data_IF_427566549609
#
_entry.id   IF_427566549609
#
_cell.length_a   1.000
_cell.length_b   1.000
_cell.length_c   1.000
_cell.angle_alpha   90.00
_cell.angle_beta   90.00
_cell.angle_gamma   90.00
#
_symmetry.space_group_name_H-M   'P 1'
#
loop_
_entity.id
_entity.type
_entity.pdbx_description
1 polymer ?
#
# COMPACT_ATOMS: atom_id res chain seq x y z
N UNK A 1 -3.52 -12.85 3.20
CA UNK A 1 -3.40 -11.50 2.84
C UNK A 1 -2.09 -10.97 1.53
N UNK A 2 -2.98 -10.64 0.81
CA UNK A 2 -1.74 -10.26 -0.62
C UNK A 2 -1.55 -8.88 0.24
N UNK A 3 -0.14 -8.26 -0.26
CA UNK A 3 0.56 -7.07 0.45
C UNK A 3 -0.01 -6.37 -1.24
N UNK A 4 -0.81 -5.00 -0.87
CA UNK A 4 -1.37 -3.91 -2.09
C UNK A 4 -0.15 -2.95 -1.94
N UNK A 5 -0.73 -2.37 -3.27
CA UNK A 5 1.09 -1.67 -3.72
C UNK A 5 0.59 -0.04 -2.76
N UNK A 6 1.81 0.45 -3.06
CA UNK A 6 1.68 1.71 -2.11
C UNK A 6 0.86 2.62 -3.21
N UNK A 7 0.36 3.81 -2.21
CA UNK A 7 -0.46 4.03 -3.62
C UNK A 7 -0.19 5.85 -2.83
N UNK A 8 0.21 6.74 -4.10
CA UNK A 8 0.56 8.18 -3.23
C UNK A 8 -0.11 8.90 -4.48
N UNK A 9 -1.19 10.27 -4.00
CA UNK A 9 -1.71 11.11 -4.84
C UNK A 9 -0.66 12.10 -5.27
N UNK A 10 -0.85 12.29 -5.91
CA UNK A 10 0.08 13.75 -6.81
C UNK A 10 -1.23 14.78 -7.16
N UNK A 11 -0.76 15.80 -6.17
CA UNK A 11 -1.99 16.80 -6.40
C UNK A 11 -1.64 18.35 -6.86
N UNK A 12 -2.01 19.32 -7.01
CA UNK A 12 -1.85 20.51 -7.30
C UNK A 12 -3.14 21.52 -7.21
N UNK A 13 -2.18 22.83 -6.44
CA UNK A 13 -3.44 24.20 -6.35
C UNK A 13 -3.98 24.93 -7.50
N UNK A 14 -3.53 24.59 -8.22
CA UNK A 14 -3.78 25.06 -9.60
C UNK A 14 -3.86 24.31 -10.57
N UNK A 15 -4.06 24.93 -12.49
CA UNK A 15 -3.77 24.10 -13.36
C UNK A 15 -2.44 24.17 -13.84
N UNK A 16 -2.11 23.47 -14.03
CA UNK A 16 -0.38 23.46 -14.95
C UNK A 16 0.78 23.18 -13.70
N UNK A 17 0.33 23.00 -12.66
CA UNK A 17 0.78 22.76 -11.52
C UNK A 17 2.48 21.79 -11.51
N UNK A 18 2.69 20.99 -12.77
CA UNK A 18 3.29 20.32 -12.83
C UNK A 18 3.38 18.48 -12.42
N UNK A 19 2.33 18.42 -11.84
CA UNK A 19 2.27 17.09 -11.76
C UNK A 19 2.45 16.40 -12.38
N UNK A 20 2.60 16.08 -13.80
CA UNK A 20 2.69 14.86 -14.86
C UNK A 20 4.58 15.24 -14.55
N UNK A 21 4.91 16.63 -14.88
CA UNK A 21 6.31 16.27 -15.00
C UNK A 21 6.76 15.81 -13.67
N UNK A 22 6.38 15.34 -12.26
CA UNK A 22 6.93 14.76 -11.37
C UNK A 22 6.50 13.73 -11.34
N UNK A 23 5.49 12.59 -11.66
CA UNK A 23 4.77 11.44 -11.96
C UNK A 23 5.68 10.74 -12.70
N UNK A 24 6.39 11.65 -13.95
CA UNK A 24 7.38 11.38 -14.75
C UNK A 24 8.73 10.90 -14.28
N UNK A 25 9.22 11.60 -13.87
CA UNK A 25 10.23 11.84 -13.01
C UNK A 25 10.07 10.61 -11.69
N UNK A 26 9.52 10.53 -11.10
CA UNK A 26 9.12 9.49 -10.03
C UNK A 26 9.05 8.21 -10.97
N UNK A 27 8.06 7.92 -12.02
CA UNK A 27 8.18 6.59 -12.65
C UNK A 27 9.36 6.34 -12.97
N UNK A 28 10.66 7.16 -13.36
CA UNK A 28 11.66 7.45 -13.85
C UNK A 28 12.68 6.87 -12.56
N UNK A 29 13.00 7.55 -11.59
CA UNK A 29 13.22 6.72 -10.73
C UNK A 29 12.81 5.55 -9.96
N UNK A 30 11.60 5.33 -9.46
CA UNK A 30 11.21 4.00 -8.92
C UNK A 30 11.62 3.10 -9.97
N UNK A 31 11.50 2.77 -10.73
CA UNK A 31 11.67 1.91 -11.95
C UNK A 31 13.22 1.99 -12.26
N UNK A 32 14.30 2.83 -12.09
CA UNK A 32 15.54 2.42 -12.03
C UNK A 32 16.00 1.29 -10.75
N UNK A 33 15.26 1.97 -9.77
CA UNK A 33 15.30 1.18 -8.50
C UNK A 33 14.64 -0.33 -8.28
N UNK A 34 14.27 -0.81 -9.27
CA UNK A 34 13.71 -2.01 -10.04
C UNK A 34 12.16 -2.52 -9.30
N UNK A 35 11.09 -1.09 -9.05
CA UNK A 35 10.14 -1.09 -9.16
C UNK A 35 8.90 -1.17 -10.04
N UNK A 36 7.84 -2.15 -10.13
CA UNK A 36 6.52 -1.82 -11.15
C UNK A 36 5.94 -0.46 -10.63
N UNK A 37 5.70 0.06 -11.77
CA UNK A 37 4.85 1.28 -11.55
C UNK A 37 3.40 1.22 -11.70
N UNK A 38 2.33 1.29 -11.35
CA UNK A 38 1.23 1.86 -12.18
C UNK A 38 0.97 3.42 -11.66
N UNK A 39 -0.07 4.03 -12.73
CA UNK A 39 -0.27 5.24 -12.55
C UNK A 39 -1.85 5.26 -13.05
N UNK A 40 -3.03 6.41 -12.12
CA UNK A 40 -4.33 6.35 -12.38
C UNK A 40 -4.29 7.90 -12.30
N UNK A 41 -4.80 8.55 -13.06
CA UNK A 41 -5.32 9.34 -13.95
C UNK A 41 -6.59 10.25 -13.74
N UNK A 42 -6.98 11.23 -12.62
CA UNK A 42 -8.20 11.78 -12.43
C UNK A 42 -8.26 12.76 -13.98
N UNK A 43 -9.50 12.71 -14.92
CA UNK A 43 -9.70 13.09 -15.82
C UNK A 43 -11.13 13.87 -15.20
N UNK A 44 -11.29 15.43 -15.31
CA UNK A 44 -12.70 16.05 -15.20
C UNK A 44 -13.56 15.76 -16.40
N UNK A 45 -13.13 15.33 -17.19
CA UNK A 45 -14.17 15.53 -18.66
C UNK A 45 -14.01 14.25 -18.84
N UNK A 46 -14.80 14.11 -20.44
CA UNK A 46 -14.48 12.83 -21.02
C UNK A 46 -13.39 12.29 -21.37
N UNK A 47 -13.36 11.01 -21.78
CA UNK A 47 -11.78 10.28 -21.96
C UNK A 47 -12.38 10.69 -23.79
N UNK A 48 -10.73 11.20 -24.56
CA UNK A 48 -10.32 11.27 -25.51
C UNK A 48 -10.22 10.38 -26.31
N UNK A 49 -10.14 9.13 -25.80
CA UNK A 49 -10.41 7.64 -26.35
C UNK A 49 -11.29 7.13 -26.67
N UNK A 50 -12.56 7.75 -27.08
CA UNK A 50 -13.78 7.32 -27.24
C UNK A 50 -13.42 7.49 -28.58
N UNK A 51 -13.16 6.47 -29.65
CA UNK A 51 -13.02 6.38 -31.06
C UNK A 51 -14.69 6.47 -31.06
N UNK A 52 -15.02 6.90 -32.38
CA UNK A 52 -16.47 7.07 -32.57
C UNK A 52 -17.09 6.03 -32.61
N UNK A 53 -16.56 5.21 -33.07
CA UNK A 53 -17.40 3.53 -32.84
C UNK A 53 -17.54 3.43 -31.65
N UNK A 54 -16.83 3.03 -30.82
CA UNK A 54 -16.20 2.38 -29.76
C UNK A 54 -17.58 3.17 -28.90
N UNK A 55 -17.99 4.67 -28.70
CA UNK A 55 -18.95 4.98 -27.78
C UNK A 55 -20.50 4.49 -28.54
N UNK A 56 -20.48 4.34 -30.01
CA UNK A 56 -21.92 3.44 -30.32
C UNK A 56 -22.24 2.28 -29.72
N UNK A 57 -21.00 1.69 -29.68
CA UNK A 57 -20.94 0.60 -28.55
C UNK A 57 -21.97 0.34 -27.26
N UNK A 58 -21.31 1.89 -26.31
CA UNK A 58 -21.85 1.90 -25.28
C UNK A 58 -22.96 2.30 -25.09
N UNK A 59 -23.59 3.47 -26.06
CA UNK A 59 -24.61 4.09 -26.67
C UNK A 59 -25.76 2.48 -26.97
N UNK A 60 -25.41 1.67 -27.46
CA UNK A 60 -26.14 1.04 -27.63
C UNK A 60 -26.87 -0.22 -26.65
N UNK A 61 -25.58 0.04 -25.05
CA UNK A 61 -25.70 -0.41 -23.99
C UNK A 61 -24.99 -2.06 -23.72
N UNK A 62 -23.82 -1.68 -24.11
CA UNK A 62 -22.41 -2.09 -23.92
C UNK A 62 -22.50 -2.26 -22.34
N UNK A 63 -22.19 -2.93 -21.31
CA UNK A 63 -21.73 -2.90 -20.39
C UNK A 63 -20.18 -2.77 -20.03
N UNK A 64 -19.44 -3.08 -20.84
CA UNK A 64 -18.39 -2.66 -21.15
C UNK A 64 -17.33 -2.48 -22.62
N UNK A 65 -16.58 -1.78 -22.73
CA UNK A 65 -15.56 -1.46 -24.00
C UNK A 65 -14.70 -1.75 -24.46
N UNK A 66 -13.87 -3.00 -24.67
CA UNK A 66 -12.96 -2.88 -24.62
C UNK A 66 -12.09 -3.08 -26.51
N UNK A 67 -11.01 -2.28 -26.59
CA UNK A 67 -10.27 -1.58 -27.60
C UNK A 67 -8.84 -2.39 -27.39
N UNK A 68 -9.14 -2.99 -28.40
CA UNK A 68 -7.27 -3.90 -28.95
C UNK A 68 -6.90 -2.93 -30.13
N UNK A 69 -5.55 -2.80 -29.83
CA UNK A 69 -4.49 -2.61 -31.14
C UNK A 69 -3.51 -3.62 -30.77
N UNK A 70 -2.35 -3.42 -31.83
CA UNK A 70 -0.80 -3.80 -31.67
C UNK A 70 -0.34 -3.59 -30.55
N UNK A 71 -0.64 -2.70 -29.56
CA UNK A 71 0.49 -2.07 -28.87
C UNK A 71 -0.13 -2.09 -27.32
N UNK A 72 -1.62 -1.79 -27.25
CA UNK A 72 -2.56 -1.75 -26.53
C UNK A 72 -3.67 -2.46 -26.19
N UNK A 73 -4.13 -2.35 -24.90
CA UNK A 73 -5.60 -2.53 -24.57
C UNK A 73 -5.90 -1.43 -24.02
N UNK A 74 -7.57 -1.15 -24.55
CA UNK A 74 -8.07 0.04 -23.62
C UNK A 74 -9.29 -0.74 -23.20
N UNK A 75 -9.70 -0.48 -22.08
CA UNK A 75 -11.07 -0.77 -21.24
C UNK A 75 -12.33 -0.09 -20.83
N UNK A 76 -13.05 0.50 -21.15
CA UNK A 76 -14.70 1.31 -20.63
C UNK A 76 -15.26 0.53 -20.22
N UNK A 77 -15.61 0.53 -18.26
CA UNK A 77 -16.46 -0.09 -17.60
C UNK A 77 -17.48 0.90 -17.79
N UNK A 78 -18.88 0.33 -17.53
CA UNK A 78 -19.88 1.00 -17.54
C UNK A 78 -20.75 0.70 -16.62
N UNK A 79 -20.52 -0.66 -16.02
CA UNK A 79 -21.45 -1.39 -14.79
C UNK A 79 -20.65 -1.14 -13.61
N UNK A 80 -19.58 -0.24 -13.36
CA UNK A 80 -19.05 -0.04 -12.40
C UNK A 80 -19.20 1.82 -11.82
N UNK A 81 -19.00 1.73 -10.71
CA UNK A 81 -19.11 3.40 -10.24
C UNK A 81 -17.87 3.85 -11.15
N UNK A 82 -17.01 5.27 -11.71
CA UNK A 82 -15.94 5.59 -11.64
C UNK A 82 -15.22 6.27 -10.42
N UNK A 83 -15.03 6.03 -9.53
CA UNK A 83 -14.78 6.18 -8.54
C UNK A 83 -12.98 5.79 -8.29
N UNK A 84 -12.24 6.13 -7.21
CA UNK A 84 -10.81 5.66 -6.53
C UNK A 84 -11.10 3.83 -6.38
N UNK A 85 -11.65 3.61 -5.59
CA UNK A 85 -11.94 2.58 -4.79
C UNK A 85 -11.99 1.06 -6.15
N UNK A 86 -13.02 1.72 -6.85
CA UNK A 86 -12.94 0.57 -8.17
C UNK A 86 -11.75 1.06 -9.43
N UNK A 87 -10.79 2.37 -9.06
CA UNK A 87 -10.08 2.03 -10.47
C UNK A 87 -9.01 1.90 -9.78
N UNK A 88 -8.52 1.32 -8.43
CA UNK A 88 -7.43 0.64 -7.66
C UNK A 88 -7.73 -0.65 -7.93
N UNK A 89 -8.47 -1.32 -7.94
CA UNK A 89 -9.07 -2.53 -8.11
C UNK A 89 -8.48 -3.05 -9.76
N UNK A 90 -8.59 -2.04 -10.79
CA UNK A 90 -8.09 -1.99 -12.43
C UNK A 90 -6.58 -2.38 -12.52
N UNK A 91 -5.79 -1.66 -11.48
CA UNK A 91 -4.09 -1.64 -11.18
C UNK A 91 -3.81 -3.20 -11.38
N UNK A 92 -2.81 -3.43 -12.45
CA UNK A 92 -1.76 -4.93 -12.09
C UNK A 92 -1.34 -4.86 -10.57
N UNK A 93 -1.93 -6.34 -10.11
CA UNK A 93 -1.10 -6.82 -9.00
C UNK A 93 0.34 -6.53 -8.68
N UNK A 94 1.01 -6.88 -9.86
CA UNK A 94 2.53 -6.63 -10.06
C UNK A 94 2.90 -5.37 -9.98
N UNK A 95 2.13 -4.18 -9.69
CA UNK A 95 2.94 -2.70 -9.09
C UNK A 95 3.47 -2.86 -7.79
N UNK A 96 4.34 -2.33 -7.59
CA UNK A 96 4.87 -1.69 -6.16
C UNK A 96 4.21 -0.25 -5.60
N UNK A 97 4.28 -0.02 -6.33
CA UNK A 97 3.68 1.83 -6.28
C UNK A 97 2.39 2.17 -7.26
N UNK A 98 1.68 2.82 -7.01
CA UNK A 98 0.56 3.75 -7.35
C UNK A 98 0.53 4.70 -7.62
N UNK A 99 0.77 5.94 -8.65
CA UNK A 99 0.79 6.80 -8.60
C UNK A 99 -0.16 7.66 -8.72
N UNK A 100 -1.05 8.47 -8.25
CA UNK A 100 -2.58 9.05 -8.49
C UNK A 100 -2.32 10.23 -9.25
N UNK A 101 -2.32 10.77 -10.34
CA UNK A 101 -3.02 12.42 -10.63
C UNK A 101 -4.14 12.56 -10.28
N UNK A 102 -3.89 13.65 -9.40
CA UNK A 102 -5.62 13.71 -9.04
C UNK A 102 -5.90 13.21 -7.52
N UNK A 103 -7.47 13.48 -7.16
CA UNK A 103 -8.54 12.48 -6.30
C UNK A 103 -8.06 13.75 -4.79
N UNK A 104 -7.54 15.12 -4.99
CA UNK A 104 -7.40 15.87 -3.65
C UNK A 104 -8.05 15.75 -2.49
N UNK A 105 -9.30 15.09 -2.70
CA UNK A 105 -10.07 14.79 -1.56
C UNK A 105 -10.21 13.46 -0.91
N UNK A 106 -9.56 12.67 -1.76
CA UNK A 106 -9.19 10.90 -0.93
C UNK A 106 -8.48 11.21 0.71
N UNK A 107 -8.50 10.13 1.22
CA UNK A 107 -7.55 9.86 2.43
C UNK A 107 -5.81 9.39 1.80
N UNK A 108 -6.30 9.52 0.64
CA UNK A 108 -4.26 8.56 0.30
C UNK A 108 -3.43 9.85 0.72
N UNK A 109 -2.31 8.86 1.30
CA UNK A 109 -1.39 10.39 1.42
C UNK A 109 -0.73 10.95 0.05
N UNK A 110 -0.50 12.02 0.16
CA UNK A 110 -0.34 13.08 -0.86
C UNK A 110 1.22 13.67 -1.28
N UNK A 111 1.32 14.14 -2.58
CA UNK A 111 2.91 14.94 -3.06
C UNK A 111 1.94 15.66 -3.63
N UNK A 112 2.23 17.78 -2.70
CA UNK A 112 1.50 18.66 -3.53
C UNK A 112 2.78 19.28 -4.28
N UNK A 113 2.52 19.25 -5.57
CA UNK A 113 2.72 20.34 -6.78
C UNK A 113 2.33 21.62 -6.67
N UNK A 114 3.24 22.81 -6.28
CA UNK A 114 3.60 24.13 -6.11
C UNK A 114 3.58 24.29 -7.52
N UNK A 115 2.44 25.32 -7.80
CA UNK A 115 2.24 26.14 -9.45
C UNK A 115 2.97 27.41 -9.27
N UNK A 116 3.56 27.71 -9.79
CA UNK A 116 4.11 29.71 -9.73
C UNK A 116 5.15 30.28 -9.47
N UNK A 117 5.48 31.49 -9.53
CA UNK A 117 6.95 31.49 -8.65
C UNK A 117 6.33 33.03 -7.53
N UNK A 118 6.74 32.78 -6.48
CA UNK A 118 6.90 34.23 -5.60
C UNK A 118 6.27 34.06 -4.59
N UNK A 119 4.65 34.27 -4.68
CA UNK A 119 3.80 34.27 -3.63
C UNK A 119 2.68 33.83 -2.88
N UNK A 120 2.91 32.27 -3.53
CA UNK A 120 2.03 31.32 -3.31
C UNK A 120 2.48 30.58 -2.11
N UNK A 121 3.71 30.47 -1.31
CA UNK A 121 3.76 29.94 -0.18
C UNK A 121 2.99 29.64 1.10
N UNK A 122 2.30 31.19 1.19
CA UNK A 122 1.28 31.48 2.50
C UNK A 122 -0.10 30.99 2.02
N UNK A 123 -0.62 30.71 0.73
CA UNK A 123 -1.62 31.10 0.33
C UNK A 123 -1.79 29.25 0.08
N UNK A 124 -0.69 28.49 -0.17
CA UNK A 124 -0.65 26.98 -0.42
C UNK A 124 -0.76 26.80 1.25
N UNK A 125 -0.53 26.91 1.93
CA UNK A 125 -0.71 26.73 3.27
C UNK A 125 -2.17 26.80 3.86
N UNK A 126 -3.20 28.01 3.27
CA UNK A 126 -4.20 28.05 3.23
C UNK A 126 -5.23 27.13 2.55
N UNK A 127 -4.80 26.62 1.55
CA UNK A 127 -5.34 25.86 0.36
C UNK A 127 -5.09 24.45 0.67
N UNK A 128 -4.24 24.26 1.31
CA UNK A 128 -3.75 23.05 1.68
C UNK A 128 -5.16 21.90 2.83
N UNK A 129 -5.49 23.41 3.64
CA UNK A 129 -6.57 22.62 4.47
C UNK A 129 -7.82 22.15 3.21
N UNK A 130 -8.44 22.17 2.35
CA UNK A 130 -9.12 21.64 1.71
C UNK A 130 -8.71 20.79 0.83
N UNK A 131 -7.50 20.01 1.17
CA UNK A 131 -7.01 18.68 0.68
C UNK A 131 -7.05 17.67 1.61
N UNK A 132 -7.72 16.53 1.21
CA UNK A 132 -7.96 15.60 1.92
C UNK A 132 -6.67 14.81 2.59
N UNK A 133 -6.81 13.72 3.65
CA UNK A 133 -5.43 13.24 3.80
C UNK A 133 -4.68 13.79 4.36
N UNK A 134 -3.42 12.81 4.24
CA UNK A 134 -1.86 13.63 5.27
C UNK A 134 -1.50 14.26 3.22
N UNK A 135 -0.96 15.03 3.73
CA UNK A 135 0.21 15.59 2.44
C UNK A 135 1.86 15.45 3.53
N UNK A 136 2.87 14.65 2.60
CA UNK A 136 3.76 13.57 2.75
C UNK A 136 4.79 14.59 2.62
N UNK A 137 4.82 15.39 1.30
CA UNK A 137 5.43 15.85 0.76
C UNK A 137 5.38 16.93 -0.26
N UNK A 138 6.23 17.92 -0.44
CA UNK A 138 5.70 19.09 -1.18
C UNK A 138 7.13 19.35 -2.70
N UNK A 139 6.41 19.26 -3.50
CA UNK A 139 7.15 19.68 -5.00
C UNK A 139 7.45 20.87 -5.68
N UNK A 140 8.27 21.57 -5.55
CA UNK A 140 8.20 23.39 -6.16
C UNK A 140 9.03 22.61 -7.52
N UNK A 141 8.27 22.75 -8.49
CA UNK A 141 8.97 22.89 -9.84
C UNK A 141 9.58 24.40 -10.59
N UNK A 142 9.18 25.16 -9.82
CA UNK A 142 9.80 26.92 -10.38
C UNK A 142 10.95 27.25 -9.84
N UNK A 143 11.50 26.82 -8.56
CA UNK A 143 12.34 27.03 -8.16
C UNK A 143 12.55 27.87 -6.87
N UNK A 144 11.51 28.43 -6.87
CA UNK A 144 11.37 29.78 -5.95
C UNK A 144 12.50 29.68 -4.68
N UNK A 145 13.20 30.92 -4.48
CA UNK A 145 14.72 31.18 -4.16
C UNK A 145 14.04 30.94 -2.19
N UNK A 146 12.55 31.21 -1.82
CA UNK A 146 12.03 31.56 -0.38
C UNK A 146 11.54 30.30 -0.37
N UNK A 147 11.74 29.73 -0.86
CA UNK A 147 10.97 28.01 -0.30
C UNK A 147 12.40 27.24 -0.09
N UNK A 148 12.65 26.59 0.79
CA UNK A 148 13.57 25.30 1.32
C UNK A 148 13.56 24.79 2.66
N UNK A 149 13.79 23.88 2.87
CA UNK A 149 13.59 22.85 3.74
C UNK A 149 12.10 22.68 3.52
N UNK A 150 11.22 23.12 4.92
CA UNK A 150 9.74 22.70 4.91
C UNK A 150 8.89 23.69 4.78
N UNK A 151 7.48 23.35 4.67
CA UNK A 151 6.68 24.25 4.68
C UNK A 151 5.77 23.78 5.70
N UNK A 152 4.98 24.79 6.57
CA UNK A 152 4.50 23.79 7.68
C UNK A 152 4.79 22.66 8.04
N UNK A 153 5.80 22.21 8.36
CA UNK A 153 6.90 20.96 8.65
C UNK A 153 6.86 19.86 7.98
N UNK A 154 6.17 20.50 6.37
CA UNK A 154 6.06 19.24 5.47
C UNK A 154 7.34 19.49 4.67
N UNK A 155 8.56 18.51 4.27
CA UNK A 155 9.53 18.53 3.65
C UNK A 155 9.21 18.57 1.86
N UNK A 156 10.17 20.04 1.50
CA UNK A 156 9.89 20.41 0.34
C UNK A 156 11.01 19.84 -0.87
N UNK A 157 10.61 19.59 -1.63
CA UNK A 157 11.85 19.03 -2.82
C UNK A 157 11.25 19.71 -3.70
N UNK A 158 12.88 19.52 -4.48
CA UNK A 158 13.23 20.39 -5.96
C UNK A 158 12.76 18.81 -7.49
N UNK A 159 12.92 18.97 -8.37
CA UNK A 159 12.55 18.57 -9.01
C UNK A 159 14.15 17.47 -9.27
N UNK A 160 15.18 17.70 -9.39
CA UNK A 160 16.17 17.25 -9.17
C UNK A 160 16.25 16.54 -7.72
N UNK A 161 15.64 16.39 -6.69
CA UNK A 161 15.45 15.80 -5.84
C UNK A 161 14.75 14.76 -5.67
N UNK A 162 14.64 14.26 -6.43
CA UNK A 162 13.23 13.19 -7.23
C UNK A 162 13.80 11.89 -6.50
N UNK A 163 14.80 11.85 -6.02
CA UNK A 163 15.74 10.64 -5.39
C UNK A 163 15.38 10.57 -4.30
N UNK A 164 15.15 11.63 -3.61
CA UNK A 164 15.37 11.91 -2.22
C UNK A 164 14.07 11.74 -1.60
N UNK A 165 12.89 12.01 -2.57
CA UNK A 165 11.35 11.97 -2.45
C UNK A 165 11.34 10.36 -2.80
N UNK A 166 11.67 9.85 -3.62
CA UNK A 166 11.64 8.51 -3.50
C UNK A 166 11.82 7.87 -2.50
N UNK A 167 13.16 8.00 -2.23
CA UNK A 167 13.28 7.45 -0.40
C UNK A 167 12.48 7.54 0.37
N UNK A 168 11.97 8.79 0.19
CA UNK A 168 10.43 9.24 1.36
C UNK A 168 9.54 8.09 1.59
N UNK A 169 9.17 7.78 -0.13
CA UNK A 169 7.87 7.34 -0.24
C UNK A 169 8.41 5.64 -0.09
N UNK A 170 9.96 5.39 -0.87
CA UNK A 170 10.18 3.77 -0.29
C UNK A 170 10.06 3.51 1.37
N UNK A 171 10.93 4.37 2.20
CA UNK A 171 10.46 4.29 3.66
C UNK A 171 9.34 4.02 3.85
N UNK A 172 8.39 4.66 3.67
CA UNK A 172 6.53 4.79 4.00
C UNK A 172 6.43 3.48 3.49
N UNK A 173 6.28 3.12 2.57
CA UNK A 173 5.66 1.67 1.94
C UNK A 173 6.90 1.00 2.75
N UNK A 174 7.63 0.79 3.10
CA UNK A 174 8.50 -0.17 3.78
C UNK A 174 7.65 -0.31 5.29
N UNK A 175 7.61 0.66 6.23
CA UNK A 175 6.86 0.92 7.16
C UNK A 175 5.50 0.28 7.43
N UNK A 176 5.12 0.21 6.44
CA UNK A 176 3.73 -0.18 6.68
C UNK A 176 3.64 -1.24 5.63
N UNK A 177 4.50 -2.09 5.25
CA UNK A 177 4.62 -3.23 5.06
C UNK A 177 5.16 -4.16 6.26
N UNK A 178 5.99 -3.75 7.19
CA UNK A 178 6.66 -3.98 7.99
C UNK A 178 5.68 -4.30 8.98
N UNK A 179 4.50 -3.21 9.34
CA UNK A 179 3.35 -3.07 10.26
C UNK A 179 2.67 -4.54 9.51
N UNK A 180 2.76 -5.14 8.81
CA UNK A 180 1.89 -6.50 8.18
C UNK A 180 2.78 -7.86 8.28
N UNK A 181 3.92 -7.49 8.70
CA UNK A 181 4.93 -8.16 8.88
C UNK A 181 5.13 -8.61 10.70
N UNK A 182 5.42 -9.76 11.33
CA UNK A 182 5.60 -10.21 12.78
C UNK A 182 6.41 -9.63 13.41
N UNK A 183 7.85 -9.23 12.61
CA UNK A 183 8.89 -8.41 13.36
C UNK A 183 10.20 -9.15 14.02
N UNK A 184 9.62 -10.73 13.96
CA UNK A 184 10.16 -11.36 14.81
C UNK A 184 12.28 -11.41 14.56
N UNK A 185 12.59 -10.95 13.03
CA UNK A 185 13.99 -10.88 12.28
C UNK A 185 14.50 -12.76 12.57
N UNK A 186 13.65 -13.67 11.96
CA UNK A 186 14.36 -14.68 12.42
C UNK A 186 14.91 -15.24 11.24
N UNK A 187 14.86 -14.64 10.10
CA UNK A 187 15.70 -14.60 8.90
C UNK A 187 15.01 -16.00 8.28
N UNK A 188 14.22 -17.18 9.03
CA UNK A 188 13.94 -18.11 7.96
C UNK A 188 13.25 -17.89 6.34
N UNK A 189 12.98 -16.99 6.17
CA UNK A 189 12.41 -16.23 5.24
C UNK A 189 13.48 -16.11 3.92
N UNK A 190 14.70 -16.52 4.55
CA UNK A 190 16.07 -16.34 3.52
C UNK A 190 16.98 -14.80 2.72
N UNK A 191 15.92 -14.12 3.94
CA UNK A 191 16.30 -12.01 3.69
C UNK A 191 17.04 -12.05 4.51
N UNK A 192 17.32 -12.42 5.61
CA UNK A 192 18.28 -11.77 6.61
C UNK A 192 17.52 -11.80 7.88
N UNK A 193 16.44 -10.59 7.04
CA UNK A 193 16.04 -10.16 8.79
C UNK A 193 14.75 -9.88 8.29
N UNK A 194 13.75 -8.66 8.44
CA UNK A 194 11.89 -8.73 8.39
C UNK A 194 12.42 -7.57 7.56
N UNK A 195 13.51 -6.49 7.40
CA UNK A 195 13.75 -5.41 6.26
C UNK A 195 14.10 -5.87 4.94
N UNK A 196 14.64 -7.06 4.99
CA UNK A 196 15.18 -7.53 3.54
C UNK A 196 13.93 -8.32 2.81
N UNK A 197 13.17 -8.94 3.81
CA UNK A 197 11.90 -9.42 3.70
C UNK A 197 10.86 -8.45 3.09
N UNK A 198 11.15 -7.51 3.20
CA UNK A 198 10.24 -6.04 3.71
C UNK A 198 10.09 -5.61 2.36
N UNK A 199 11.26 -5.25 1.23
CA UNK A 199 12.23 -5.33 0.51
C UNK A 199 11.38 -6.09 -0.93
N UNK A 200 11.93 -7.18 -0.71
CA UNK A 200 11.96 -8.64 -1.38
C UNK A 200 9.80 -8.23 -1.80
N UNK A 201 9.41 -8.18 -0.84
CA UNK A 201 8.00 -7.77 -0.93
C UNK A 201 7.08 -6.77 -1.65
N UNK A 202 8.12 -5.72 -1.50
CA UNK A 202 7.51 -4.32 -1.90
C UNK A 202 8.41 -4.34 -3.78
N UNK A 203 9.21 -5.08 -4.02
CA UNK A 203 9.76 -5.20 -5.44
C UNK A 203 8.77 -6.39 -6.10
N UNK A 204 7.61 -6.83 -5.36
CA UNK A 204 7.05 -8.40 -6.04
C UNK A 204 7.80 -9.12 -6.41
N UNK A 205 9.15 -9.55 -5.62
CA UNK A 205 9.79 -10.77 -5.72
C UNK A 205 9.43 -12.07 -5.38
N UNK A 206 8.91 -11.56 -3.88
CA UNK A 206 8.46 -12.83 -3.51
C UNK A 206 6.56 -12.08 -2.87
N UNK A 207 6.25 -13.34 -2.49
CA UNK A 207 4.70 -12.91 -1.59
C UNK A 207 4.79 -12.78 -0.18
N UNK A 208 3.96 -12.33 0.42
CA UNK A 208 4.25 -12.17 1.96
C UNK A 208 3.98 -13.50 2.30
N UNK A 209 3.41 -14.52 2.20
CA UNK A 209 3.38 -15.77 2.22
C UNK A 209 4.71 -16.46 2.48
N UNK A 210 5.53 -15.76 2.03
CA UNK A 210 6.88 -16.43 1.90
C UNK A 210 7.39 -16.36 3.69
N UNK A 211 6.99 -15.51 4.30
CA UNK A 211 7.41 -15.32 5.83
C UNK A 211 6.73 -16.42 6.59
N UNK A 212 7.91 -17.14 7.16
CA UNK A 212 6.82 -18.36 7.61
C UNK A 212 6.47 -18.20 9.02
N UNK A 213 6.95 -17.66 9.53
CA UNK A 213 5.59 -17.16 10.58
C UNK A 213 3.99 -16.66 10.67
N UNK A 214 4.03 -16.42 9.19
CA UNK A 214 2.98 -16.05 8.49
C UNK A 214 1.91 -17.47 8.02
N UNK A 215 2.46 -18.28 7.32
CA UNK A 215 2.48 -19.19 6.36
C UNK A 215 2.37 -19.99 7.14
N UNK A 216 2.87 -20.61 8.20
CA UNK A 216 2.85 -22.10 9.31
C UNK A 216 2.13 -21.00 9.76
N UNK A 217 0.81 -21.75 10.17
CA UNK A 217 0.30 -21.61 11.36
C UNK A 217 -0.43 -22.94 12.38
N UNK A 218 0.18 -23.88 12.06
CA UNK A 218 0.21 -24.79 13.22
C UNK A 218 -0.17 -24.70 14.79
N UNK A 219 0.16 -23.65 15.30
CA UNK A 219 -0.51 -23.32 16.62
C UNK A 219 -0.60 -21.92 16.47
N UNK A 220 -1.58 -21.03 17.30
CA UNK A 220 -2.04 -19.89 17.66
C UNK A 220 -2.45 -19.25 18.78
N UNK A 221 -1.19 -18.86 19.60
CA UNK A 221 -1.13 -18.26 20.52
C UNK A 221 -1.93 -17.01 20.70
N UNK A 222 -3.08 -16.96 21.45
CA UNK A 222 -3.71 -15.55 21.84
C UNK A 222 -3.26 -15.04 23.41
N UNK A 223 -2.82 -14.28 23.76
CA UNK A 223 -2.91 -13.53 24.88
C UNK A 223 -3.81 -12.30 25.20
N UNK A 224 -4.75 -12.43 25.99
CA UNK A 224 -5.86 -11.02 26.11
C UNK A 224 -6.51 -10.77 24.38
N UNK A 225 -6.79 -11.62 23.90
CA UNK A 225 -7.35 -11.64 22.85
C UNK A 225 -6.19 -10.89 21.14
N UNK A 226 -4.83 -10.94 21.71
CA UNK A 226 -3.73 -10.56 20.66
C UNK A 226 -3.39 -11.97 20.34
N UNK A 227 -2.84 -11.87 18.93
CA UNK A 227 -2.20 -12.97 18.76
C UNK A 227 -0.89 -12.84 18.85
N UNK A 228 0.02 -13.89 18.80
CA UNK A 228 1.42 -13.81 19.26
C UNK A 228 2.01 -14.75 18.39
N UNK A 229 3.17 -13.76 17.38
CA UNK A 229 3.18 -14.73 15.86
C UNK A 229 4.57 -15.15 16.83
N UNK A 230 4.89 -16.85 16.38
CA UNK A 230 5.80 -17.58 16.62
C UNK A 230 6.05 -18.20 15.28
N UNK A 231 7.78 -18.04 15.28
CA UNK A 231 8.15 -19.19 14.09
C UNK A 231 7.81 -20.94 14.22
N UNK A 232 7.75 -21.08 13.48
CA UNK A 232 7.47 -22.64 13.18
C UNK A 232 7.80 -23.50 14.28
N UNK A 233 9.21 -23.61 14.75
CA UNK A 233 9.89 -23.85 15.85
C UNK A 233 8.92 -23.91 16.72
N UNK A 234 8.84 -23.12 17.65
CA UNK A 234 7.94 -22.42 19.33
C UNK A 234 6.28 -22.91 18.75
N UNK A 235 5.75 -23.10 17.24
CA UNK A 235 4.32 -23.36 17.06
C UNK A 235 4.58 -24.99 17.81
N UNK A 236 5.57 -25.52 16.83
CA UNK A 236 5.40 -26.82 17.15
C UNK A 236 5.52 -27.72 18.12
N UNK A 237 6.90 -27.01 19.09
CA UNK A 237 6.71 -27.30 20.34
C UNK A 237 5.66 -27.04 21.36
N UNK A 238 5.11 -25.73 21.47
CA UNK A 238 3.95 -25.48 21.73
C UNK A 238 2.61 -26.58 21.70
N UNK A 239 2.34 -26.69 20.91
CA UNK A 239 1.68 -27.86 20.23
C UNK A 239 1.74 -29.39 20.84
N UNK A 240 2.90 -29.80 21.07
CA UNK A 240 3.02 -31.02 21.15
C UNK A 240 3.27 -31.07 22.64
N UNK A 241 3.49 -29.88 23.61
CA UNK A 241 3.72 -29.73 25.00
C UNK A 241 2.23 -29.90 25.44
N UNK A 242 1.12 -28.88 24.81
CA UNK A 242 0.03 -28.78 25.00
C UNK A 242 -1.08 -30.11 24.86
N UNK A 243 -0.75 -30.78 23.85
CA UNK A 243 -1.21 -32.26 23.43
C UNK A 243 -0.59 -33.04 24.32
N UNK A 244 0.85 -33.37 25.08
CA UNK A 244 1.35 -34.20 25.58
C UNK A 244 0.67 -33.81 27.20
N UNK A 245 0.33 -32.43 27.61
CA UNK A 245 -0.30 -32.25 29.04
C UNK A 245 -1.67 -33.04 28.86
N UNK A 246 -2.67 -32.59 27.84
CA UNK A 246 -4.01 -32.54 27.56
C UNK A 246 -4.31 -34.02 27.64
N UNK A 247 -3.46 -35.11 26.95
CA UNK A 247 -3.48 -36.76 26.88
C UNK A 247 -3.18 -37.26 27.94
N UNK A 248 -3.01 -36.85 28.90
CA UNK A 248 -2.66 -36.97 30.62
C UNK A 248 -3.65 -36.78 31.46
N UNK A 249 -4.56 -35.89 30.82
CA UNK A 249 -5.92 -35.70 31.89
C UNK A 249 -6.92 -36.63 32.00
N UNK A 250 -7.56 -37.36 32.70
CA UNK A 250 -8.84 -37.95 33.06
C UNK A 250 -10.14 -37.51 32.63
N UNK A 251 -10.79 -37.52 31.47
CA UNK A 251 -11.81 -37.24 30.92
C UNK A 251 -12.16 -35.99 29.92
N UNK A 252 -10.85 -36.34 28.63
CA UNK A 252 -10.63 -35.15 27.90
C UNK A 252 -11.39 -35.47 26.96
N UNK A 253 -11.81 -36.72 26.90
CA UNK A 253 -11.92 -37.28 25.48
C UNK A 253 -11.21 -37.65 24.44
N UNK A 254 -11.36 -38.29 23.25
CA UNK A 254 -10.33 -37.76 22.03
C UNK A 254 -10.95 -36.49 21.61
N UNK A 255 -10.06 -35.51 21.30
CA UNK A 255 -10.71 -34.40 20.90
C UNK A 255 -11.29 -34.26 19.32
N UNK A 256 -12.35 -34.70 19.48
CA UNK A 256 -13.06 -34.98 18.27
C UNK A 256 -13.55 -33.48 17.73
N UNK A 257 -13.14 -33.46 16.18
CA UNK A 257 -13.86 -31.83 15.66
C UNK A 257 -12.42 -30.89 15.91
N UNK A 258 -10.85 -30.86 16.49
CA UNK A 258 -10.37 -29.91 15.88
C UNK A 258 -9.35 -31.07 14.72
N UNK A 259 -9.19 -29.97 14.10
CA UNK A 259 -8.34 -30.49 12.59
C UNK A 259 -7.19 -31.11 13.71
N UNK A 260 -6.41 -31.69 13.52
CA UNK A 260 -5.34 -32.10 14.01
C UNK A 260 -4.08 -31.93 13.57
N UNK A 261 -3.88 -31.15 12.22
CA UNK A 261 -3.32 -30.42 11.93
C UNK A 261 -2.91 -28.79 12.52
N UNK A 262 -3.74 -28.16 13.39
CA UNK A 262 -3.64 -27.16 14.41
C UNK A 262 -4.41 -27.17 15.52
N UNK A 263 -3.66 -26.33 16.33
CA UNK A 263 -3.89 -25.82 17.55
C UNK A 263 -4.22 -24.43 18.00
N UNK A 264 -5.55 -24.56 18.84
CA UNK A 264 -5.33 -22.97 19.39
C UNK A 264 -4.91 -22.94 20.88
N UNK A 265 -4.43 -22.10 21.21
CA UNK A 265 -4.19 -21.82 22.80
C UNK A 265 -4.58 -20.30 22.92
N UNK A 266 -5.64 -20.29 24.13
CA UNK A 266 -5.90 -19.19 24.40
C UNK A 266 -5.73 -19.08 25.95
N UNK A 267 -4.74 -17.93 26.11
CA UNK A 267 -4.27 -17.29 27.61
C UNK A 267 -5.52 -16.45 28.23
N UNK A 268 -6.15 -16.74 29.18
CA UNK A 268 -6.60 -15.44 29.99
C UNK A 268 -5.70 -15.44 31.57
N UNK A 269 -5.62 -14.74 32.12
CA UNK A 269 -5.25 -14.61 33.52
C UNK A 269 -6.26 -13.31 33.24
N UNK A 270 -6.78 -13.95 34.51
CA UNK A 270 -7.80 -13.36 35.45
C UNK A 270 -7.44 -13.20 37.04
N UNK A 271 -6.59 -11.49 37.51
CA UNK A 271 -7.04 -11.62 39.20
C UNK A 271 -7.38 -11.71 39.69
N UNK A 272 -7.08 -12.89 41.00
CA UNK A 272 -7.83 -13.57 41.92
C UNK A 272 -8.29 -12.09 42.67
N UNK A 273 -9.54 -12.07 43.10
CA UNK A 273 -9.87 -11.20 43.71
C UNK A 273 -9.03 -11.87 45.48
N UNK A 274 -8.58 -11.35 46.10
CA UNK A 274 -7.74 -11.42 47.31
C UNK A 274 -9.28 -11.09 48.04
N UNK A 275 -10.13 -12.63 48.35
CA UNK A 275 -11.08 -12.30 49.85
C UNK A 275 -10.20 -12.37 51.01
#
# INVERSE_FOLDING_TARGET
MSYQAQTFAIVGLGRSSGKTTVIQALIKELKARGYAIATIKHIHSRFDVAEKDTELHAKAGAVSVTAVSPRELAIMRYDIPPNLENALKTVSPKASFILIEGFSHSALPKILCLSKSGSEALEATKKMEGIGGSIMAIVDIFRNPNLSGSLAGIPVFRLYEIPKLADLLETHALEALKQSLPGLNCGQCGFGDCQGMAKAILRKEVPISQCKPLSHQETILEIYGESIPMVPFVQRLLKNTILGLVSSLKGSGRIEGTDPSKLRVKVKIEALEEN
#
